data_IF_576848911908
#
_entry.id   IF_576848911908
#
_cell.length_a   1.000
_cell.length_b   1.000
_cell.length_c   1.000
_cell.angle_alpha   90.00
_cell.angle_beta   90.00
_cell.angle_gamma   90.00
#
_symmetry.space_group_name_H-M   'P 1'
#
loop_
_entity.id
_entity.type
_entity.pdbx_description
1 polymer ?
#
# COMPACT_ATOMS: atom_id res chain seq x y z
N UNK A 1 -60.95 -42.27 37.76
CA UNK A 1 -59.73 -41.21 36.27
C UNK A 1 -59.40 -42.35 35.13
N UNK A 2 -60.02 -42.57 34.25
CA UNK A 2 -60.40 -40.94 33.45
C UNK A 2 -59.20 -40.74 32.61
N UNK A 3 -59.01 -40.72 31.51
CA UNK A 3 -58.13 -40.29 30.37
C UNK A 3 -57.04 -41.76 30.14
N UNK A 4 -56.75 -42.15 29.16
CA UNK A 4 -57.10 -41.52 27.57
C UNK A 4 -56.07 -42.29 26.68
N UNK A 5 -56.22 -43.75 25.66
CA UNK A 5 -57.13 -43.33 24.16
C UNK A 5 -55.89 -42.03 23.69
N UNK A 6 -55.23 -42.33 22.61
CA UNK A 6 -55.70 -43.35 21.49
C UNK A 6 -54.02 -43.22 20.34
N UNK A 7 -54.00 -44.26 19.77
CA UNK A 7 -53.76 -44.60 18.45
C UNK A 7 -52.44 -43.65 17.44
N UNK A 8 -51.80 -44.10 17.06
CA UNK A 8 -51.30 -44.15 15.96
C UNK A 8 -51.76 -42.97 14.74
N UNK A 9 -50.96 -42.58 14.03
CA UNK A 9 -51.49 -42.08 13.07
C UNK A 9 -49.74 -41.65 12.13
N UNK A 10 -49.05 -42.95 11.00
CA UNK A 10 -48.53 -42.73 10.07
C UNK A 10 -48.33 -41.47 9.86
N UNK A 11 -47.55 -40.85 9.04
CA UNK A 11 -47.13 -39.72 7.97
C UNK A 11 -45.68 -39.66 8.29
N UNK A 12 -45.16 -40.49 7.06
CA UNK A 12 -44.87 -40.11 5.74
C UNK A 12 -44.22 -38.83 5.71
N UNK A 13 -42.99 -37.82 5.87
CA UNK A 13 -42.28 -37.68 5.21
C UNK A 13 -40.96 -38.07 5.15
N UNK A 14 -40.50 -38.51 3.98
CA UNK A 14 -39.39 -38.50 3.67
C UNK A 14 -37.95 -37.63 3.88
N UNK A 15 -36.82 -38.24 4.65
CA UNK A 15 -36.25 -37.55 4.55
C UNK A 15 -35.52 -37.30 2.83
N UNK A 16 -35.97 -36.40 2.35
CA UNK A 16 -35.34 -35.34 0.93
C UNK A 16 -34.12 -34.88 1.75
N UNK A 17 -32.93 -35.66 1.39
CA UNK A 17 -31.56 -34.93 1.32
C UNK A 17 -31.54 -33.83 0.47
N UNK A 18 -32.12 -32.56 1.21
CA UNK A 18 -31.89 -31.44 0.18
C UNK A 18 -30.81 -30.98 0.39
N UNK A 19 -30.11 -31.28 -0.94
CA UNK A 19 -28.77 -30.59 -1.22
C UNK A 19 -28.89 -29.43 -1.17
N UNK A 20 -27.98 -28.75 -0.23
CA UNK A 20 -28.01 -27.42 -0.39
C UNK A 20 -27.12 -27.31 -1.46
N UNK A 21 -27.61 -26.71 -2.74
CA UNK A 21 -26.79 -26.55 -3.26
C UNK A 21 -26.63 -24.75 -2.97
N UNK A 22 -26.03 -24.20 -2.28
CA UNK A 22 -25.53 -23.02 -1.92
C UNK A 22 -24.24 -22.96 -3.19
N UNK A 23 -24.90 -23.29 -4.55
CA UNK A 23 -23.84 -22.19 -5.79
C UNK A 23 -24.71 -20.92 -5.32
N UNK A 24 -23.78 -20.19 -4.52
CA UNK A 24 -23.61 -18.69 -3.89
C UNK A 24 -23.18 -18.41 -5.31
N UNK A 25 -24.08 -17.98 -6.22
CA UNK A 25 -23.16 -17.32 -7.41
C UNK A 25 -23.10 -16.08 -6.70
N UNK A 26 -21.24 -15.81 -6.39
CA UNK A 26 -20.62 -14.68 -6.32
C UNK A 26 -21.26 -13.34 -7.71
N UNK A 27 -21.68 -12.55 -6.49
CA UNK A 27 -22.03 -11.65 -8.13
C UNK A 27 -20.69 -11.27 -9.00
N UNK A 28 -21.05 -11.67 -10.12
CA UNK A 28 -20.34 -11.05 -11.21
C UNK A 28 -20.33 -9.78 -11.66
N UNK A 29 -19.77 -9.04 -10.65
CA UNK A 29 -19.90 -7.96 -10.94
C UNK A 29 -19.14 -6.66 -9.70
N UNK A 30 -18.13 -7.51 -8.95
CA UNK A 30 -17.02 -6.15 -8.33
C UNK A 30 -15.66 -6.15 -9.22
N UNK A 31 -15.75 -6.48 -10.33
CA UNK A 31 -14.40 -5.86 -11.24
C UNK A 31 -14.65 -5.00 -12.26
N UNK A 32 -14.74 -3.66 -11.19
CA UNK A 32 -14.17 -2.68 -12.04
C UNK A 32 -12.88 -2.31 -11.71
N UNK A 33 -11.87 -2.70 -12.60
CA UNK A 33 -10.23 -2.65 -12.34
C UNK A 33 -10.12 -1.26 -11.31
N UNK A 34 -9.73 -1.09 -10.41
CA UNK A 34 -9.83 -0.31 -9.29
C UNK A 34 -7.80 -0.35 -9.61
N UNK A 35 -7.35 0.33 -10.94
CA UNK A 35 -5.97 0.15 -11.32
C UNK A 35 -5.82 1.81 -11.82
N UNK A 36 -5.76 2.46 -11.00
CA UNK A 36 -5.55 3.93 -11.10
C UNK A 36 -4.96 4.74 -10.43
N UNK A 37 -5.12 4.37 -8.91
CA UNK A 37 -4.40 5.23 -7.60
C UNK A 37 -2.86 5.58 -8.22
N UNK A 38 -2.45 4.27 -8.01
CA UNK A 38 -0.68 5.00 -8.61
C UNK A 38 -0.51 5.39 -9.83
N UNK A 39 -1.51 5.03 -10.91
CA UNK A 39 -1.39 6.23 -12.42
C UNK A 39 -1.42 7.48 -11.44
N UNK A 40 -2.53 8.03 -11.02
CA UNK A 40 -2.67 9.06 -10.20
C UNK A 40 -1.47 10.29 -9.76
N UNK A 41 -0.67 8.81 -8.78
CA UNK A 41 0.46 9.40 -8.06
C UNK A 41 1.61 10.01 -8.97
N UNK A 42 1.60 8.72 -9.69
CA UNK A 42 2.88 8.77 -11.12
C UNK A 42 2.86 9.94 -11.74
N UNK A 43 1.54 10.65 -12.25
CA UNK A 43 1.21 11.78 -13.13
C UNK A 43 1.18 13.19 -11.96
N UNK A 44 1.14 12.77 -10.87
CA UNK A 44 0.74 14.14 -10.10
C UNK A 44 2.87 14.09 -9.90
N UNK A 45 3.65 13.52 -9.74
CA UNK A 45 5.03 13.42 -9.50
C UNK A 45 5.74 14.05 -11.11
N UNK A 46 4.91 13.57 -11.89
CA UNK A 46 5.57 14.33 -13.26
C UNK A 46 5.13 15.85 -13.09
N UNK A 47 4.23 16.10 -13.01
CA UNK A 47 3.69 17.20 -12.96
C UNK A 47 4.23 18.49 -12.05
N UNK A 48 5.12 17.57 -10.92
CA UNK A 48 5.75 18.42 -9.42
C UNK A 48 7.07 18.69 -10.40
N UNK A 49 7.73 17.63 -11.18
CA UNK A 49 8.74 17.64 -11.93
C UNK A 49 9.41 18.51 -13.01
N UNK A 50 8.32 18.97 -13.36
CA UNK A 50 8.41 19.67 -14.73
C UNK A 50 9.10 21.14 -14.40
N UNK A 51 10.01 21.15 -15.64
CA UNK A 51 10.89 21.20 -16.42
C UNK A 51 11.65 19.71 -17.35
N UNK A 52 11.63 19.11 -15.51
CA UNK A 52 12.61 18.10 -15.65
C UNK A 52 12.00 16.97 -16.23
N UNK A 53 11.95 16.12 -16.89
CA UNK A 53 11.66 14.91 -16.93
C UNK A 53 11.69 13.45 -15.91
N UNK A 54 10.50 12.53 -15.79
CA UNK A 54 10.80 11.77 -14.35
C UNK A 54 11.46 10.47 -15.41
N UNK A 55 12.22 9.85 -14.75
CA UNK A 55 12.77 8.49 -15.04
C UNK A 55 11.71 7.14 -13.64
N UNK A 56 11.76 6.23 -14.42
CA UNK A 56 11.37 5.42 -14.11
C UNK A 56 12.29 3.96 -14.01
N UNK A 57 12.29 2.83 -13.11
CA UNK A 57 13.46 1.89 -13.48
C UNK A 57 12.47 0.61 -12.34
N UNK A 58 12.13 -0.47 -12.61
CA UNK A 58 11.48 -1.82 -12.25
C UNK A 58 12.62 -2.54 -12.35
N UNK A 59 12.86 -3.29 -11.13
CA UNK A 59 13.10 -4.55 -10.87
C UNK A 59 12.26 -5.66 -10.31
N UNK A 60 12.85 -7.02 -11.12
CA UNK A 60 11.70 -7.99 -11.33
C UNK A 60 12.60 -9.04 -10.66
N UNK A 61 13.74 -9.45 -10.50
CA UNK A 61 14.57 -9.81 -9.96
C UNK A 61 14.75 -10.13 -8.53
N UNK A 62 14.55 -11.49 -7.69
CA UNK A 62 14.51 -11.26 -6.16
C UNK A 62 15.87 -10.93 -5.62
N UNK A 63 16.93 -11.93 -5.94
CA UNK A 63 18.10 -11.35 -5.97
C UNK A 63 18.61 -10.01 -6.02
N UNK A 64 18.48 -9.06 -7.20
CA UNK A 64 18.27 -7.87 -7.53
C UNK A 64 17.51 -7.11 -6.55
N UNK A 65 16.42 -6.96 -6.06
CA UNK A 65 15.65 -6.50 -4.97
C UNK A 65 16.67 -6.90 -3.50
N UNK A 66 16.54 -7.87 -3.10
CA UNK A 66 17.48 -7.99 -2.00
C UNK A 66 18.78 -7.41 -1.69
N UNK A 67 19.19 -7.05 -2.87
CA UNK A 67 20.27 -6.38 -2.70
C UNK A 67 19.80 -4.98 -2.06
N UNK A 68 19.42 -4.12 -2.33
CA UNK A 68 18.51 -3.40 -1.13
C UNK A 68 18.59 -3.41 0.18
N UNK A 69 19.35 -3.16 0.78
CA UNK A 69 19.36 -2.87 2.40
C UNK A 69 18.17 -2.75 3.20
N UNK A 70 17.42 -1.30 2.49
CA UNK A 70 16.30 -0.76 3.00
C UNK A 70 15.02 -1.66 2.69
N UNK A 71 15.18 -2.59 1.57
CA UNK A 71 14.31 -3.39 1.50
C UNK A 71 14.40 -4.86 2.73
N UNK A 72 15.18 -5.20 2.11
CA UNK A 72 15.91 -6.57 2.72
C UNK A 72 15.66 -6.39 4.48
N UNK A 73 16.06 -5.71 4.84
CA UNK A 73 15.64 -5.28 6.44
C UNK A 73 14.66 -4.58 7.26
N UNK A 74 13.50 -4.71 6.09
CA UNK A 74 11.97 -4.21 6.64
C UNK A 74 10.77 -5.12 5.93
N UNK A 75 11.49 -5.88 4.95
CA UNK A 75 10.04 -6.39 4.22
C UNK A 75 10.89 -7.73 3.90
N UNK A 76 10.21 -8.97 4.58
CA UNK A 76 10.67 -10.78 3.80
C UNK A 76 10.94 -10.96 2.10
N UNK A 77 11.65 -10.87 1.12
CA UNK A 77 11.82 -10.89 0.25
C UNK A 77 11.19 -12.12 -0.71
N UNK A 78 10.54 -12.96 -0.07
CA UNK A 78 9.85 -13.89 -0.68
C UNK A 78 8.04 -13.05 -0.70
N UNK A 79 8.01 -11.94 0.18
CA UNK A 79 7.07 -11.25 -0.40
C UNK A 79 6.90 -10.66 -1.50
N UNK A 80 7.84 -10.35 -1.85
CA UNK A 80 7.91 -9.08 -2.90
C UNK A 80 8.12 -9.66 -4.66
N UNK A 81 7.43 -8.79 -5.04
CA UNK A 81 7.18 -9.73 -6.42
C UNK A 81 8.12 -8.69 -7.43
N UNK A 82 8.12 -7.21 -6.98
CA UNK A 82 8.56 -6.65 -7.84
C UNK A 82 8.98 -5.33 -7.18
N UNK A 83 9.74 -4.27 -7.28
CA UNK A 83 9.97 -3.09 -6.90
C UNK A 83 10.01 -1.91 -8.17
N UNK A 84 9.51 -1.05 -7.78
CA UNK A 84 9.95 0.51 -9.08
C UNK A 84 10.30 1.76 -8.11
N UNK A 85 11.22 2.10 -8.43
CA UNK A 85 11.90 3.75 -8.43
C UNK A 85 11.04 4.42 -10.17
N UNK A 86 10.35 5.49 -9.14
CA UNK A 86 9.71 6.75 -9.78
C UNK A 86 10.11 7.78 -9.89
N UNK A 87 10.64 9.16 -10.75
CA UNK A 87 10.57 10.67 -10.08
C UNK A 87 12.07 11.23 -11.02
N UNK A 88 12.64 11.62 -10.24
CA UNK A 88 13.47 12.62 -11.26
C UNK A 88 14.70 12.35 -10.45
N UNK A 89 15.49 11.21 -11.25
CA UNK A 89 16.68 10.83 -10.52
C UNK A 89 17.78 10.40 -11.37
N UNK A 90 19.23 10.20 -11.05
CA UNK A 90 19.90 9.45 -11.88
C UNK A 90 20.39 7.97 -12.04
N UNK A 91 19.73 7.28 -12.96
CA UNK A 91 19.65 5.46 -13.06
C UNK A 91 20.67 4.97 -12.33
N UNK A 92 21.71 5.71 -12.77
CA UNK A 92 23.00 5.22 -12.36
C UNK A 92 23.40 5.43 -11.08
N UNK A 93 22.73 6.16 -10.04
CA UNK A 93 22.62 6.55 -9.16
C UNK A 93 21.99 5.28 -7.98
N UNK A 94 21.00 4.86 -8.52
CA UNK A 94 20.18 3.81 -7.73
C UNK A 94 21.73 2.94 -6.75
N UNK A 95 21.50 3.07 -5.19
CA UNK A 95 22.50 2.69 -4.63
C UNK A 95 22.03 1.68 -3.73
N UNK A 96 22.46 0.31 -2.98
CA UNK A 96 22.17 -0.62 -2.41
C UNK A 96 21.32 0.13 -1.05
N UNK A 97 21.86 1.19 -0.51
CA UNK A 97 21.92 1.32 0.83
C UNK A 97 20.86 3.03 0.99
N UNK A 98 20.16 3.54 -0.04
CA UNK A 98 19.77 4.37 -0.04
C UNK A 98 18.86 4.46 -1.51
N UNK A 99 17.43 5.74 -1.36
CA UNK A 99 16.68 5.36 -2.18
C UNK A 99 16.78 6.94 -2.19
N UNK A 100 16.63 7.41 -4.03
CA UNK A 100 17.12 8.58 -4.27
C UNK A 100 15.58 9.61 -3.71
N UNK A 101 16.31 10.18 -3.47
CA UNK A 101 15.16 11.66 -2.82
C UNK A 101 14.50 11.98 -4.53
N UNK A 102 13.19 12.96 -3.87
CA UNK A 102 12.14 13.32 -4.86
C UNK A 102 11.69 11.93 -5.58
N UNK A 103 11.78 10.99 -5.31
CA UNK A 103 11.02 9.72 -6.09
C UNK A 103 10.47 8.94 -4.88
N UNK A 104 9.44 8.40 -5.43
CA UNK A 104 9.10 7.32 -5.29
C UNK A 104 9.01 5.48 -5.59
N UNK A 105 9.30 5.29 -4.24
CA UNK A 105 9.39 3.73 -4.17
C UNK A 105 8.18 2.73 -3.98
N UNK A 106 7.97 2.12 -5.41
CA UNK A 106 6.75 0.83 -5.15
C UNK A 106 7.03 -0.24 -4.80
N UNK A 107 6.55 -0.96 -3.80
CA UNK A 107 6.58 -2.60 -3.47
C UNK A 107 5.28 -2.83 -4.05
N UNK A 108 5.77 -3.85 -5.02
CA UNK A 108 4.62 -5.16 -5.32
C UNK A 108 4.84 -5.96 -4.69
N UNK A 109 3.87 -6.21 -4.09
CA UNK A 109 3.35 -7.85 -3.17
C UNK A 109 2.87 -8.79 -3.71
N UNK A 110 3.19 -9.86 -3.73
CA UNK A 110 2.36 -11.33 -3.84
C UNK A 110 1.71 -11.50 -3.65
N UNK A 111 0.84 -10.65 -2.65
CA UNK A 111 -0.50 -11.20 -1.70
C UNK A 111 -1.65 -9.58 -1.37
N UNK A 112 -2.55 -9.43 -1.46
CA UNK A 112 -3.08 -8.50 -1.50
C UNK A 112 -2.96 -7.70 -0.39
N UNK A 113 -3.08 -8.57 0.88
CA UNK A 113 -3.10 -7.82 2.43
C UNK A 113 -1.74 -7.27 2.86
N UNK A 114 -0.80 -7.42 2.05
CA UNK A 114 0.64 -7.33 2.63
C UNK A 114 0.67 -5.66 2.48
N UNK A 115 0.52 -5.03 1.57
CA UNK A 115 0.65 -3.43 1.25
C UNK A 115 0.39 -2.93 2.87
N UNK A 116 -0.84 -3.09 3.32
CA UNK A 116 -1.65 -2.63 4.49
C UNK A 116 -1.14 -2.99 6.10
N UNK A 117 -0.10 -4.06 5.77
CA UNK A 117 0.44 -5.02 6.88
C UNK A 117 1.57 -4.00 7.18
N UNK A 118 2.43 -3.87 5.69
CA UNK A 118 3.61 -3.60 5.77
C UNK A 118 3.15 -1.53 5.92
N UNK A 119 2.75 -0.89 5.93
CA UNK A 119 2.33 0.47 6.10
C UNK A 119 2.13 0.69 7.59
N UNK A 120 1.43 -0.23 8.30
CA UNK A 120 1.45 -0.44 9.96
C UNK A 120 2.85 -1.19 10.71
N UNK A 121 3.30 -1.75 9.96
CA UNK A 121 4.98 -2.09 10.15
C UNK A 121 5.59 -0.42 10.11
N UNK A 122 5.99 0.18 9.06
CA UNK A 122 6.65 0.91 8.89
C UNK A 122 6.29 2.30 10.23
N UNK A 123 4.97 2.59 10.23
CA UNK A 123 4.70 2.91 11.35
C UNK A 123 4.87 3.13 12.64
N UNK A 124 5.24 1.14 13.33
CA UNK A 124 5.82 0.83 14.82
C UNK A 124 7.01 0.92 14.15
N UNK A 125 7.91 0.88 13.54
CA UNK A 125 9.55 0.71 13.59
C UNK A 125 9.69 2.60 13.55
N UNK A 126 9.35 3.27 12.92
CA UNK A 126 9.38 4.62 13.32
C UNK A 126 8.97 5.12 14.48
N UNK A 127 7.86 5.53 15.16
CA UNK A 127 7.57 5.30 16.17
C UNK A 127 8.20 5.06 17.74
N UNK A 128 8.72 3.69 17.46
CA UNK A 128 9.16 2.68 18.34
C UNK A 128 10.69 2.48 18.45
N UNK A 129 11.49 1.88 17.23
CA UNK A 129 12.41 1.38 16.98
C UNK A 129 12.99 2.29 15.86
N UNK A 130 12.80 3.39 15.22
CA UNK A 130 13.65 4.45 14.82
C UNK A 130 14.47 3.83 13.37
N UNK A 131 15.29 3.06 13.80
CA UNK A 131 16.74 2.67 13.46
C UNK A 131 16.47 2.45 11.86
N UNK A 132 15.34 0.96 11.60
CA UNK A 132 15.33 0.46 10.48
C UNK A 132 14.24 1.56 9.53
N UNK A 133 13.15 1.93 9.82
CA UNK A 133 12.46 2.92 9.55
C UNK A 133 13.30 4.50 8.94
N UNK A 134 14.42 4.56 9.35
CA UNK A 134 15.21 6.00 9.71
C UNK A 134 15.70 6.05 7.96
N UNK A 135 16.00 5.22 7.14
CA UNK A 135 16.14 5.25 5.56
C UNK A 135 15.25 5.88 4.82
N UNK A 136 13.59 5.69 5.14
CA UNK A 136 12.74 6.18 4.83
C UNK A 136 11.79 7.77 5.49
N UNK A 137 12.05 7.99 6.59
CA UNK A 137 11.82 8.94 7.18
C UNK A 137 12.46 9.81 7.88
N UNK A 138 13.83 9.82 8.03
CA UNK A 138 14.93 10.80 8.02
C UNK A 138 14.89 12.75 7.92
N UNK A 139 14.65 12.17 6.16
CA UNK A 139 14.37 13.53 5.40
C UNK A 139 13.43 13.95 5.33
N UNK A 140 12.24 13.28 5.61
CA UNK A 140 10.89 13.30 5.44
C UNK A 140 10.33 12.29 4.71
N UNK A 141 9.52 11.91 4.87
CA UNK A 141 8.24 10.86 3.43
C UNK A 141 7.02 10.76 3.68
N UNK A 142 6.30 10.58 2.35
CA UNK A 142 5.20 10.34 2.62
C UNK A 142 4.71 8.58 2.19
N UNK A 143 4.32 8.09 2.91
CA UNK A 143 3.49 6.56 2.83
C UNK A 143 2.35 5.98 2.67
N UNK A 144 2.09 5.62 1.57
CA UNK A 144 0.33 5.08 1.15
C UNK A 144 0.82 3.78 0.65
N UNK A 145 -0.88 3.16 1.51
CA UNK A 145 -0.83 1.96 0.66
C UNK A 145 -2.56 2.40 -0.81
N UNK A 146 -1.71 2.03 -1.90
CA UNK A 146 -2.41 2.51 -3.12
C UNK A 146 -2.84 1.28 -4.02
N UNK A 147 -3.63 0.96 -4.55
CA UNK A 147 -4.05 -0.10 -5.22
C UNK A 147 -3.43 -1.36 -5.13
N UNK A 148 -3.55 -2.03 -3.53
CA UNK A 148 -2.80 -2.90 -3.01
C UNK A 148 -1.46 -2.64 -3.13
N UNK A 149 -0.30 -2.21 -2.90
CA UNK A 149 0.59 -1.48 -3.19
C UNK A 149 1.28 -0.74 -1.90
N UNK A 150 2.72 -0.53 -1.52
CA UNK A 150 3.12 0.28 -0.53
C UNK A 150 3.86 1.19 -1.37
N UNK A 151 3.30 2.31 -1.67
CA UNK A 151 4.18 3.62 -2.17
C UNK A 151 4.77 4.25 -0.78
N UNK A 152 6.36 4.61 -1.18
CA UNK A 152 6.92 5.63 -0.31
C UNK A 152 7.63 6.54 -1.12
N UNK A 153 6.79 7.57 -1.19
CA UNK A 153 7.60 9.06 -1.97
C UNK A 153 8.52 9.63 -1.17
N UNK A 154 9.84 9.82 -0.90
CA UNK A 154 10.67 10.30 -0.36
C UNK A 154 11.43 11.58 -0.33
N UNK A 155 11.16 12.78 0.06
CA UNK A 155 11.56 13.79 0.10
C UNK A 155 12.95 14.31 0.69
N UNK A 156 13.34 15.47 0.52
CA UNK A 156 14.33 15.94 1.10
C UNK A 156 13.95 17.18 1.76
N UNK A 157 13.39 17.52 3.02
CA UNK A 157 12.34 18.43 3.92
C UNK A 157 13.60 19.26 4.70
N UNK A 158 14.67 18.61 4.42
CA UNK A 158 15.74 19.24 5.42
C UNK A 158 16.91 20.12 4.78
N UNK A 159 16.33 20.26 3.88
CA UNK A 159 17.39 21.57 3.45
C UNK A 159 16.31 22.79 2.92
N UNK A 160 16.83 24.01 2.86
CA UNK A 160 16.17 25.30 2.97
C UNK A 160 16.01 25.55 2.27
N UNK A 161 15.32 25.30 0.89
CA UNK A 161 14.97 25.13 -0.01
C UNK A 161 13.77 24.40 -0.31
N UNK A 162 13.46 22.96 0.36
CA UNK A 162 13.21 21.95 0.17
C UNK A 162 11.17 22.58 -0.06
N UNK A 163 10.87 21.74 -0.79
CA UNK A 163 8.83 21.97 -0.75
C UNK A 163 8.45 21.18 0.50
N UNK A 164 7.81 22.19 1.50
CA UNK A 164 7.37 21.12 2.76
C UNK A 164 6.43 20.02 2.34
N UNK A 165 6.65 19.11 3.26
CA UNK A 165 6.20 18.17 2.56
C UNK A 165 4.50 18.53 3.53
N UNK A 166 3.64 19.15 4.30
CA UNK A 166 2.65 19.72 4.07
C UNK A 166 2.35 19.91 2.69
N UNK A 167 2.77 20.71 1.82
CA UNK A 167 2.17 20.71 0.15
C UNK A 167 2.47 19.83 -0.80
N UNK A 168 3.19 18.98 -0.35
CA UNK A 168 3.29 17.54 -1.03
C UNK A 168 2.01 16.76 -0.69
N UNK A 169 2.09 16.80 0.12
CA UNK A 169 0.45 16.00 1.32
C UNK A 169 -0.59 16.49 0.24
N UNK A 170 -0.90 17.54 0.40
CA UNK A 170 -1.94 18.70 -0.26
C UNK A 170 -1.90 18.31 -1.37
N UNK A 171 -1.35 18.11 -2.45
CA UNK A 171 -1.15 17.76 -3.69
C UNK A 171 -1.73 16.61 -3.88
N UNK A 172 -1.36 15.48 -3.28
CA UNK A 172 -1.12 14.37 -3.69
C UNK A 172 -2.86 13.86 -3.20
N UNK A 173 -3.35 14.38 -2.13
CA UNK A 173 -4.65 14.51 -1.43
C UNK A 173 -5.31 15.23 -2.49
N UNK A 174 -5.24 16.03 -3.09
CA UNK A 174 -6.20 16.35 -4.05
C UNK A 174 -6.37 15.61 -5.55
N UNK A 175 -5.24 15.33 -5.76
CA UNK A 175 -5.19 14.28 -6.49
C UNK A 175 -5.90 12.85 -6.73
N UNK A 176 -5.56 12.48 -5.65
CA UNK A 176 -6.13 11.16 -4.97
C UNK A 176 -7.61 11.23 -4.61
N UNK A 177 -8.03 12.35 -4.35
CA UNK A 177 -9.63 12.49 -3.57
C UNK A 177 -10.37 13.32 -4.88
N UNK A 178 -9.67 13.78 -5.98
CA UNK A 178 -10.25 14.12 -7.31
C UNK A 178 -11.22 12.88 -8.20
N UNK A 179 -10.30 11.47 -7.62
CA UNK A 179 -10.70 10.31 -8.54
C UNK A 179 -11.08 9.26 -7.54
N UNK A 180 -11.78 9.79 -6.10
CA UNK A 180 -12.09 8.78 -5.08
C UNK A 180 -11.59 8.03 -4.40
N UNK A 181 -10.09 7.90 -4.48
CA UNK A 181 -10.16 6.60 -3.87
C UNK A 181 -9.78 6.54 -2.72
N UNK A 182 -9.75 5.67 -1.89
CA UNK A 182 -9.79 5.78 -0.70
C UNK A 182 -8.31 4.63 -0.39
N UNK A 183 -7.56 5.69 0.59
CA UNK A 183 -6.59 5.24 1.19
C UNK A 183 -5.58 5.55 2.28
N UNK A 184 -5.29 4.83 2.62
CA UNK A 184 -4.59 5.09 4.37
C UNK A 184 -2.64 6.17 3.71
N UNK A 185 -2.28 7.15 4.43
CA UNK A 185 -1.10 7.21 4.44
C UNK A 185 -0.80 7.78 6.02
N UNK A 186 1.13 7.57 5.70
CA UNK A 186 1.30 8.21 6.71
C UNK A 186 2.73 9.14 6.66
N UNK A 187 2.80 10.04 7.13
CA UNK A 187 3.90 11.44 6.97
C UNK A 187 4.85 11.48 7.71
N UNK A 188 5.84 12.00 7.74
CA UNK A 188 7.00 12.08 8.69
C UNK A 188 7.60 13.24 8.16
N UNK A 189 7.76 14.60 8.58
CA UNK A 189 8.60 15.49 8.28
C UNK A 189 9.92 15.46 8.97
N UNK A 190 10.85 16.25 8.84
CA UNK A 190 12.37 16.33 8.86
C UNK A 190 12.67 16.28 10.35
N UNK A 191 13.14 15.77 11.25
CA UNK A 191 13.30 15.89 12.52
C UNK A 191 11.33 15.43 13.64
N UNK A 192 10.66 14.80 12.74
CA UNK A 192 9.69 14.66 13.32
C UNK A 192 9.07 13.43 13.55
N UNK A 193 8.76 12.63 14.66
CA UNK A 193 8.20 11.31 15.02
C UNK A 193 7.14 11.04 14.56
N UNK A 194 6.46 12.32 14.81
CA UNK A 194 4.75 11.83 14.71
C UNK A 194 4.18 11.51 13.45
N UNK A 195 3.58 10.63 13.60
CA UNK A 195 2.44 10.36 12.46
C UNK A 195 1.22 10.63 12.50
N UNK A 196 0.37 11.39 10.99
CA UNK A 196 -0.93 12.06 11.08
C UNK A 196 -1.40 10.68 10.44
N UNK A 197 -1.77 9.33 10.81
CA UNK A 197 -2.55 8.56 9.97
C UNK A 197 -3.97 9.38 10.00
N UNK A 198 -4.31 9.18 8.36
CA UNK A 198 -5.67 9.74 7.71
C UNK A 198 -6.10 8.41 7.21
N UNK A 199 -7.22 8.41 6.93
CA UNK A 199 -8.12 7.84 6.18
C UNK A 199 -9.50 8.70 5.43
N UNK A 200 -9.07 8.47 4.37
CA UNK A 200 -9.87 9.15 3.47
C UNK A 200 -11.19 8.13 2.88
#
# INVERSE_FOLDING_TARGET
MNKLILIILILFLGFSCKKIDQTEKLPAKIDRLHTNGLNALKSTIDKMNLPKKSDSVKFYEKNVIGDFLFIRDLFPIEEIDSIEIYGTFNKKLIQAKKIPENSLLIIYFNKQRLAKNRLNLLQFEWNDYHKVAEVFYKKGAITFELDRQLCVYLVNSCENEAKSIKQIDITFKTALHQKSYDYERIISDCGTVSFERRVN
#
